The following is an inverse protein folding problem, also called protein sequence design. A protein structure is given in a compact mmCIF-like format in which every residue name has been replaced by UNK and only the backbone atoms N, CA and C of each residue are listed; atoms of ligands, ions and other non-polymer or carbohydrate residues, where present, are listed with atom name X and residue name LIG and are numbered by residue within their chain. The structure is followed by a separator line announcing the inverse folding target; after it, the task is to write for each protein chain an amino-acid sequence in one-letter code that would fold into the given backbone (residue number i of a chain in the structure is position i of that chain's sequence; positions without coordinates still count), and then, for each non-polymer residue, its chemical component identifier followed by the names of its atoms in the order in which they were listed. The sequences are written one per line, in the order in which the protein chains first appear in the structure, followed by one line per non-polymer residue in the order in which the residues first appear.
data_IF_716687125742
#
_entry.id   IF_716687125742
#
_cell.length_a   1.000
_cell.length_b   1.000
_cell.length_c   1.000
_cell.angle_alpha   90.00
_cell.angle_beta   90.00
_cell.angle_gamma   90.00
#
_symmetry.space_group_name_H-M   'P 1'
#
loop_
_entity.id
_entity.type
_entity.pdbx_description
1 polymer ?
#
# COMPACT_ATOMS: atom_id res chain seq x y z
N UNK A 1 3.94 -5.63 34.79
CA UNK A 1 2.69 -6.33 34.84
C UNK A 1 1.68 -5.74 33.44
N UNK A 2 2.08 -6.19 32.18
CA UNK A 2 0.58 -6.58 31.49
C UNK A 2 1.29 -7.19 30.41
N UNK A 3 2.04 -8.49 30.26
CA UNK A 3 2.19 -9.51 28.79
C UNK A 3 0.94 -10.44 28.82
N UNK A 4 -0.35 -9.76 28.74
CA UNK A 4 -1.14 -10.42 28.20
C UNK A 4 -1.51 -11.04 27.03
N UNK A 5 -1.20 -9.86 26.24
CA UNK A 5 -1.43 -9.88 24.81
C UNK A 5 0.16 -9.73 24.11
N UNK A 6 0.16 -10.87 23.45
CA UNK A 6 1.93 -10.70 22.54
C UNK A 6 1.52 -9.79 21.17
N UNK A 7 2.63 -9.08 20.77
CA UNK A 7 3.06 -7.96 20.54
C UNK A 7 2.49 -7.93 19.12
N UNK A 8 2.92 -9.08 18.71
CA UNK A 8 2.60 -9.66 16.95
C UNK A 8 0.98 -9.75 17.31
N UNK A 9 0.08 -10.01 17.88
CA UNK A 9 -1.63 -10.15 17.88
C UNK A 9 -1.64 -8.91 18.06
N UNK A 10 -1.68 -8.06 18.35
CA UNK A 10 -1.78 -6.19 18.53
C UNK A 10 -1.64 -5.92 16.85
N UNK A 11 0.20 -5.92 16.63
CA UNK A 11 0.42 -5.78 15.45
C UNK A 11 -0.86 -6.30 14.34
N UNK A 12 -1.35 -7.80 14.01
CA UNK A 12 -2.09 -7.96 13.24
C UNK A 12 -3.69 -7.85 13.47
N UNK A 13 -4.04 -7.33 14.86
CA UNK A 13 -5.29 -5.91 14.32
C UNK A 13 -4.97 -4.83 13.53
N UNK A 14 -3.85 -4.36 14.30
CA UNK A 14 -3.78 -2.99 13.59
C UNK A 14 -4.05 -3.04 12.01
N UNK A 15 -3.27 -4.66 11.17
CA UNK A 15 -3.41 -4.52 10.08
C UNK A 15 -4.68 -4.86 9.53
N UNK A 16 -5.24 -5.57 10.49
CA UNK A 16 -6.43 -6.48 9.84
C UNK A 16 -7.87 -4.91 9.94
N UNK A 17 -7.01 -3.94 10.77
CA UNK A 17 -7.93 -2.53 10.87
C UNK A 17 -7.72 -1.85 9.55
N UNK A 18 -6.45 -1.84 9.51
CA UNK A 18 -6.26 -0.53 8.24
C UNK A 18 -6.62 -1.28 6.70
N UNK A 19 -6.66 -2.67 6.87
CA UNK A 19 -7.07 -3.52 5.25
C UNK A 19 -8.69 -3.04 5.58
N UNK A 20 -9.55 -2.72 6.55
CA UNK A 20 -10.88 -3.10 6.45
C UNK A 20 -11.08 -1.40 6.50
N UNK A 21 -10.26 -0.57 6.83
CA UNK A 21 -10.75 1.06 6.52
C UNK A 21 -10.79 0.96 4.88
N UNK A 22 -9.49 0.57 4.49
CA UNK A 22 -8.95 0.58 2.98
C UNK A 22 -10.53 -0.43 2.09
N UNK A 23 -11.18 -1.18 2.79
CA UNK A 23 -12.28 -1.98 2.30
C UNK A 23 -13.80 -0.81 2.43
N UNK A 24 -13.72 0.18 3.23
CA UNK A 24 -15.03 0.61 3.25
C UNK A 24 -14.76 2.04 2.75
N UNK A 25 -13.91 2.75 2.33
CA UNK A 25 -13.99 4.33 1.87
C UNK A 25 -13.38 4.59 0.61
N UNK A 26 -14.58 4.62 -0.50
CA UNK A 26 -13.64 4.45 -1.78
C UNK A 26 -12.80 5.84 -2.07
N UNK A 27 -13.40 7.11 -0.90
CA UNK A 27 -12.82 8.12 -0.67
C UNK A 27 -11.24 7.99 0.22
N UNK A 28 -10.89 7.03 0.52
CA UNK A 28 -10.19 7.22 1.52
C UNK A 28 -8.20 6.19 1.01
N UNK A 29 -8.82 5.69 -0.12
CA UNK A 29 -7.77 5.13 -0.93
C UNK A 29 -6.70 5.66 -1.01
N UNK A 30 -6.48 7.06 -1.84
CA UNK A 30 -5.77 7.67 -1.87
C UNK A 30 -4.52 8.09 -0.97
N UNK A 31 -5.22 8.27 0.42
CA UNK A 31 -4.40 8.97 1.48
C UNK A 31 -4.11 7.24 1.79
N UNK A 32 -4.83 6.45 2.40
CA UNK A 32 -4.22 5.36 2.85
C UNK A 32 -3.27 4.54 1.36
N UNK A 33 -3.02 4.66 0.39
CA UNK A 33 -2.21 4.19 -0.49
C UNK A 33 -0.41 5.20 -0.11
N UNK A 34 -0.67 6.87 0.14
CA UNK A 34 0.33 7.64 0.53
C UNK A 34 0.84 7.37 1.86
N UNK A 35 -0.33 6.91 2.75
CA UNK A 35 0.22 6.43 4.24
C UNK A 35 1.18 5.38 4.42
N UNK A 36 0.77 4.31 3.56
CA UNK A 36 1.23 3.18 3.17
C UNK A 36 2.94 3.17 3.01
N UNK A 37 2.94 4.45 1.84
CA UNK A 37 4.55 4.92 0.81
C UNK A 37 5.26 5.39 2.09
N UNK A 38 4.63 6.65 2.86
CA UNK A 38 5.35 7.26 3.51
C UNK A 38 5.80 6.25 5.08
N UNK A 39 5.27 5.29 5.76
CA UNK A 39 5.77 4.60 6.73
C UNK A 39 6.61 3.75 6.57
N UNK A 40 6.30 2.60 4.92
CA UNK A 40 7.44 2.27 4.65
C UNK A 40 9.29 2.65 4.05
N UNK A 41 8.56 3.57 3.34
CA UNK A 41 9.80 4.32 3.05
C UNK A 41 10.50 5.15 4.52
N UNK A 42 9.99 5.67 5.49
CA UNK A 42 10.54 6.12 6.71
C UNK A 42 11.25 5.44 7.88
N UNK A 43 10.63 4.05 7.79
CA UNK A 43 11.22 2.76 8.22
C UNK A 43 12.64 2.66 7.78
N UNK A 44 12.20 2.30 6.10
CA UNK A 44 13.66 2.38 5.43
C UNK A 44 14.37 3.38 5.81
N UNK A 45 14.16 4.90 5.75
CA UNK A 45 15.58 5.76 6.16
C UNK A 45 15.92 5.13 7.79
N UNK A 46 14.87 4.91 8.22
CA UNK A 46 15.41 4.59 9.88
C UNK A 46 16.40 3.56 9.69
N UNK A 47 16.26 2.21 8.93
CA UNK A 47 16.74 1.28 9.28
C UNK A 47 18.40 1.60 8.29
N UNK A 48 18.13 2.62 7.65
CA UNK A 48 19.79 2.47 6.98
C UNK A 48 21.05 3.84 7.82
N UNK A 49 20.48 4.29 9.31
CA UNK A 49 20.94 5.42 9.62
C UNK A 49 21.46 5.08 11.07
N UNK A 50 21.95 5.19 11.72
CA UNK A 50 22.56 4.43 13.00
C UNK A 50 22.66 6.14 13.91
N UNK A 51 22.03 7.21 13.97
CA UNK A 51 22.11 8.17 14.25
C UNK A 51 20.75 8.85 15.47
N UNK A 52 19.69 7.74 15.36
CA UNK A 52 18.69 7.68 16.28
C UNK A 52 18.62 7.83 17.74
N UNK A 53 17.99 8.65 18.14
CA UNK A 53 17.74 8.19 20.12
C UNK A 53 16.89 6.46 20.07
N UNK A 54 16.96 5.67 21.17
CA UNK A 54 16.56 4.59 21.42
C UNK A 54 15.22 4.78 21.85
N UNK A 55 14.28 5.85 22.13
CA UNK A 55 13.49 5.70 22.33
C UNK A 55 12.25 5.76 20.70
N UNK A 56 13.08 6.50 19.99
CA UNK A 56 12.37 6.79 18.36
C UNK A 56 12.54 5.01 17.44
N UNK A 57 13.77 4.59 18.14
CA UNK A 57 13.70 3.36 17.56
C UNK A 57 13.03 1.99 17.74
N UNK A 58 12.51 2.26 19.41
CA UNK A 58 11.49 1.62 19.66
C UNK A 58 9.86 1.55 19.27
N UNK A 59 9.60 2.58 18.84
CA UNK A 59 8.30 3.16 18.73
C UNK A 59 7.98 2.88 17.56
N UNK A 60 9.09 2.89 16.96
CA UNK A 60 9.28 2.52 14.91
C UNK A 60 9.03 1.67 14.78
N UNK A 61 10.12 0.47 15.44
CA UNK A 61 10.07 -1.30 15.52
C UNK A 61 9.00 -1.74 15.22
N UNK A 62 7.53 -0.66 16.16
CA UNK A 62 6.25 -1.55 16.02
C UNK A 62 5.05 -0.99 15.15
N UNK A 63 5.97 0.23 14.32
CA UNK A 63 4.92 0.55 13.16
C UNK A 63 5.87 -0.15 12.64
N UNK A 64 6.74 -0.46 12.11
CA UNK A 64 7.72 -0.85 10.85
C UNK A 64 7.51 -2.24 11.04
N UNK A 65 7.22 -2.65 11.70
CA UNK A 65 6.61 -4.27 11.80
C UNK A 65 5.77 -4.40 11.49
N UNK A 66 4.34 -3.62 11.13
CA UNK A 66 2.72 -3.55 11.13
C UNK A 66 2.86 -3.56 9.59
N UNK A 67 3.77 -2.46 9.24
CA UNK A 67 3.77 -2.18 7.38
C UNK A 67 4.68 -2.60 6.89
N UNK A 68 5.97 -3.12 7.24
CA UNK A 68 6.76 -3.99 6.50
C UNK A 68 6.78 -5.72 6.78
N UNK A 69 5.71 -5.86 8.02
CA UNK A 69 5.37 -7.82 7.99
C UNK A 69 6.77 -8.03 8.66
N UNK A 70 7.52 -7.40 9.55
CA UNK A 70 8.24 -8.15 10.31
C UNK A 70 8.22 -8.45 12.05
N UNK A 71 7.73 -9.71 11.85
CA UNK A 71 7.05 -9.78 13.52
C UNK A 71 8.16 -9.70 14.71
N UNK A 72 8.96 -8.90 15.02
CA UNK A 72 9.54 -9.06 15.51
C UNK A 72 9.42 -10.25 16.85
N UNK A 73 8.10 -9.77 17.16
CA UNK A 73 7.85 -11.06 18.52
C UNK A 73 8.11 -12.41 18.40
N UNK A 74 7.43 -12.94 17.23
CA UNK A 74 8.52 -14.10 16.88
C UNK A 74 9.06 -14.85 16.70
N UNK A 75 10.49 -14.07 16.82
CA UNK A 75 11.25 -14.29 16.84
C UNK A 75 12.09 -15.22 17.47
N UNK A 76 11.94 -15.10 19.27
CA UNK A 76 11.57 -16.06 20.38
C UNK A 76 11.14 -17.30 19.70
N UNK A 77 9.99 -17.71 19.68
CA UNK A 77 9.03 -18.57 18.89
C UNK A 77 9.65 -19.77 17.64
N UNK A 78 9.89 -18.76 16.54
CA UNK A 78 10.26 -19.20 15.23
C UNK A 78 11.44 -18.73 14.65
N UNK A 79 12.47 -18.72 15.22
CA UNK A 79 13.96 -18.54 15.26
C UNK A 79 14.16 -18.16 13.27
N UNK A 80 14.04 -19.74 13.11
CA UNK A 80 14.45 -20.05 11.41
C UNK A 80 13.61 -18.53 10.40
N UNK A 81 12.21 -18.32 10.97
CA UNK A 81 11.58 -16.84 10.09
C UNK A 81 12.66 -15.96 10.05
N UNK A 82 13.61 -15.57 11.24
CA UNK A 82 14.39 -14.52 11.00
C UNK A 82 15.83 -14.37 10.72
N UNK A 83 15.94 -15.34 9.87
CA UNK A 83 17.31 -15.73 9.11
C UNK A 83 17.04 -14.76 7.72
N UNK A 84 18.28 -14.59 7.39
CA UNK A 84 18.29 -13.68 6.23
C UNK A 84 17.58 -14.18 4.95
N UNK A 85 17.35 -15.64 4.96
CA UNK A 85 16.59 -16.68 3.81
C UNK A 85 15.39 -16.67 4.65
N UNK A 86 14.87 -17.08 5.93
CA UNK A 86 13.55 -17.23 5.97
C UNK A 86 12.62 -15.85 5.74
N UNK A 87 13.32 -14.91 6.30
CA UNK A 87 12.59 -13.60 6.06
C UNK A 87 12.57 -13.27 4.82
N UNK A 88 13.75 -13.36 4.02
CA UNK A 88 12.99 -13.41 2.51
C UNK A 88 11.91 -14.36 1.99
N UNK A 89 12.22 -15.74 2.09
CA UNK A 89 11.34 -16.85 1.88
C UNK A 89 9.72 -16.54 2.61
N UNK A 90 9.49 -16.01 3.82
CA UNK A 90 8.72 -15.55 3.98
C UNK A 90 7.67 -14.11 3.76
N UNK A 91 8.08 -13.09 3.65
CA UNK A 91 7.90 -12.05 3.18
C UNK A 91 7.28 -12.50 1.10
N UNK A 92 8.06 -13.72 0.33
CA UNK A 92 7.62 -14.01 -0.66
C UNK A 92 6.41 -14.69 -0.64
N UNK A 93 6.19 -15.71 0.31
CA UNK A 93 5.05 -16.53 0.34
C UNK A 93 4.00 -15.80 1.32
N UNK A 94 4.20 -14.70 1.77
CA UNK A 94 2.78 -14.27 2.69
C UNK A 94 1.81 -13.53 1.65
N UNK A 95 2.21 -12.61 0.67
CA UNK A 95 0.93 -12.02 -0.39
C UNK A 95 0.40 -14.12 -0.98
N UNK A 96 1.47 -14.70 -1.39
CA UNK A 96 0.24 -16.10 -1.73
C UNK A 96 -0.57 -17.04 -0.55
N UNK A 97 -0.14 -16.56 0.48
CA UNK A 97 -1.05 -17.32 1.59
C UNK A 97 -2.30 -16.23 1.81
N UNK A 98 -1.74 -15.15 1.82
CA UNK A 98 -2.71 -13.97 1.94
C UNK A 98 -4.17 -14.32 0.62
N UNK A 99 -3.81 -13.84 -0.62
CA UNK A 99 -4.63 -14.31 -1.57
C UNK A 99 -5.18 -16.02 -1.18
N UNK A 100 -4.56 -16.53 -1.31
CA UNK A 100 -5.23 -17.72 -1.17
C UNK A 100 -6.18 -18.31 -0.25
N UNK A 101 -5.90 -17.24 1.07
CA UNK A 101 -7.16 -17.27 2.14
C UNK A 101 -8.00 -16.77 1.62
N UNK A 102 -8.13 -15.39 0.82
CA UNK A 102 -9.40 -14.55 0.32
C UNK A 102 -10.12 -15.32 -0.77
N UNK A 103 -9.49 -16.09 -1.37
CA UNK A 103 -9.90 -17.36 -2.70
C UNK A 103 -10.64 -18.48 -1.76
N UNK A 104 -10.12 -18.43 -0.56
CA UNK A 104 -11.09 -20.12 0.44
C UNK A 104 -12.27 -19.40 0.99
N UNK A 105 -11.67 -17.76 1.19
CA UNK A 105 -13.29 -16.95 2.04
C UNK A 105 -14.22 -17.03 0.50
N UNK A 106 -13.83 -16.67 -0.45
CA UNK A 106 -14.56 -16.56 -1.77
C UNK A 106 -15.46 -18.03 -2.05
N UNK A 107 -14.40 -19.33 -1.87
CA UNK A 107 -15.37 -20.38 -1.89
C UNK A 107 -16.12 -20.87 -0.91
N UNK A 108 -15.65 -20.58 0.19
CA UNK A 108 -16.95 -20.64 1.59
C UNK A 108 -18.03 -19.94 1.36
N UNK A 109 -17.99 -18.49 1.10
CA UNK A 109 -19.27 -18.02 0.97
C UNK A 109 -19.85 -18.36 -0.38
N UNK A 110 -19.34 -18.79 -1.65
CA UNK A 110 -20.13 -18.99 -2.46
C UNK A 110 -20.42 -20.45 -2.50
N UNK A 111 -20.78 -21.24 -1.02
CA UNK A 111 -21.13 -22.94 -1.00
C UNK A 111 -21.98 -22.74 0.39
N UNK A 112 -21.98 -21.69 0.79
CA UNK A 112 -23.50 -21.02 2.05
C UNK A 112 -24.02 -20.33 0.90
N UNK A 113 -23.85 -19.37 0.12
CA UNK A 113 -24.84 -18.88 -0.95
C UNK A 113 -25.60 -19.98 -1.64
N UNK A 114 -24.88 -21.00 -2.15
CA UNK A 114 -25.50 -21.66 -2.75
C UNK A 114 -26.82 -22.88 -2.10
N UNK A 115 -26.06 -23.54 -0.61
CA UNK A 115 -26.73 -24.25 0.25
C UNK A 115 -27.66 -23.54 1.06
N UNK A 116 -28.21 -21.90 1.18
CA UNK A 116 -29.06 -21.53 1.46
C UNK A 116 -30.01 -20.96 0.67
N UNK A 117 -29.78 -21.28 -0.90
CA UNK A 117 -30.79 -20.99 -2.17
C UNK A 117 -30.94 -19.29 -1.91
N UNK A 118 -30.04 -18.35 -1.56
CA UNK A 118 -30.47 -16.90 -1.17
C UNK A 118 -30.69 -16.47 -2.90
N UNK A 119 -32.09 -15.71 -2.84
CA UNK A 119 -32.12 -15.08 -3.65
C UNK A 119 -31.18 -13.85 -3.99
N UNK A 120 -30.89 -13.56 -5.71
CA UNK A 120 -29.80 -13.16 -6.17
C UNK A 120 -28.45 -13.59 -6.25
N UNK A 121 -28.07 -15.10 -6.51
CA UNK A 121 -27.07 -15.45 -6.30
C UNK A 121 -25.77 -14.94 -7.14
N UNK A 122 -26.32 -14.64 -8.17
CA UNK A 122 -25.48 -13.81 -8.70
C UNK A 122 -25.11 -12.67 -8.98
N UNK A 123 -25.54 -12.23 -8.72
CA UNK A 123 -24.88 -10.57 -7.88
C UNK A 123 -24.11 -10.08 -6.64
N UNK A 124 -24.37 -11.52 -5.64
CA UNK A 124 -24.32 -11.51 -4.65
C UNK A 124 -22.73 -12.09 -4.89
N UNK A 125 -22.68 -13.11 -5.68
CA UNK A 125 -21.11 -13.65 -6.54
C UNK A 125 -20.23 -13.06 -6.79
N UNK A 126 -21.14 -11.98 -7.50
CA UNK A 126 -19.98 -11.17 -8.60
C UNK A 126 -19.40 -9.84 -7.69
N UNK A 127 -20.21 -9.45 -6.91
CA UNK A 127 -19.96 -8.57 -5.51
C UNK A 127 -19.09 -9.31 -4.77
N UNK A 128 -19.02 -10.43 -4.49
CA UNK A 128 -18.01 -11.12 -3.47
C UNK A 128 -16.66 -11.39 -4.24
N UNK A 129 -16.59 -11.78 -5.59
CA UNK A 129 -15.70 -11.79 -6.32
C UNK A 129 -15.13 -10.68 -6.50
N UNK A 130 -15.24 -10.03 -6.85
CA UNK A 130 -14.69 -8.09 -7.04
C UNK A 130 -14.05 -7.73 -5.20
N UNK A 131 -14.94 -8.02 -4.69
CA UNK A 131 -14.04 -7.51 -3.32
C UNK A 131 -12.97 -8.75 -2.74
N UNK A 132 -12.89 -10.28 -3.24
CA UNK A 132 -11.76 -10.73 -3.23
C UNK A 132 -10.35 -10.56 -3.89
N UNK A 133 -11.04 -9.71 -5.20
CA UNK A 133 -10.28 -9.59 -6.15
C UNK A 133 -9.27 -8.27 -5.65
N UNK A 134 -9.74 -7.34 -5.56
CA UNK A 134 -9.55 -6.21 -4.96
C UNK A 134 -8.69 -5.98 -3.83
N UNK A 135 -8.90 -7.01 -2.70
CA UNK A 135 -8.03 -7.25 -1.29
C UNK A 135 -6.99 -7.85 -1.92
N UNK A 136 -7.27 -9.16 -2.62
CA UNK A 136 -5.97 -9.76 -3.45
C UNK A 136 -4.63 -8.63 -4.15
N UNK A 137 -5.10 -7.68 -4.54
CA UNK A 137 -4.12 -6.26 -5.42
C UNK A 137 -3.71 -6.13 -4.31
N UNK A 138 -4.85 -5.39 -3.14
CA UNK A 138 -4.28 -4.43 -2.36
C UNK A 138 -3.30 -5.30 -1.22
N UNK A 139 -3.55 -6.18 -0.92
CA UNK A 139 -2.34 -7.31 -0.39
C UNK A 139 -0.78 -7.01 -1.17
N UNK A 140 -0.79 -7.44 -2.51
CA UNK A 140 0.20 -7.18 -3.28
C UNK A 140 0.71 -6.10 -3.29
N UNK A 141 -0.10 -4.95 -3.49
CA UNK A 141 0.60 -3.52 -3.21
C UNK A 141 1.37 -3.03 -2.27
N UNK A 142 0.44 -4.01 -1.10
CA UNK A 142 1.22 -3.47 0.59
C UNK A 142 2.22 -4.58 0.34
N UNK A 143 2.30 -5.63 0.17
CA UNK A 143 3.71 -6.21 0.20
C UNK A 143 4.49 -6.00 -0.73
N UNK A 144 4.46 -5.23 -1.49
CA UNK A 144 5.59 -4.86 -3.11
C UNK A 144 6.55 -4.27 -2.11
N UNK A 145 6.50 -3.27 -1.93
CA UNK A 145 7.99 -2.23 -1.42
C UNK A 145 9.01 -3.26 -0.24
N UNK A 146 8.31 -4.15 0.66
CA UNK A 146 8.91 -5.01 1.31
C UNK A 146 9.61 -6.11 0.98
N UNK A 147 9.15 -6.65 -0.37
CA UNK A 147 9.63 -7.40 -1.45
C UNK A 147 10.83 -7.00 -2.06
N UNK A 148 10.59 -6.05 -2.46
CA UNK A 148 11.70 -4.96 -3.49
C UNK A 148 12.89 -4.94 -2.54
N UNK A 149 12.49 -4.23 -1.90
CA UNK A 149 13.80 -3.72 -0.22
C UNK A 149 14.54 -5.11 -0.40
N UNK A 150 13.77 -6.18 0.17
CA UNK A 150 14.53 -7.43 0.87
C UNK A 150 15.49 -7.71 -0.45
N UNK A 151 14.44 -8.52 -1.87
CA UNK A 151 15.40 -9.04 -2.71
C UNK A 151 16.69 -7.78 -3.36
N UNK A 152 16.52 -6.95 -3.74
CA UNK A 152 17.58 -6.01 -4.18
C UNK A 152 18.59 -5.74 -2.81
N UNK A 153 18.64 -6.22 -1.25
CA UNK A 153 19.29 -5.95 -0.25
C UNK A 153 19.93 -7.18 -0.22
N UNK A 154 19.24 -8.04 -0.69
CA UNK A 154 19.89 -9.79 -1.08
C UNK A 154 20.91 -10.23 -1.72
N UNK A 155 20.52 -9.51 -3.24
CA UNK A 155 21.33 -9.35 -4.70
C UNK A 155 22.19 -8.21 -4.22
N UNK A 156 22.18 -7.35 -3.55
CA UNK A 156 22.99 -6.07 -3.47
C UNK A 156 24.45 -6.74 -3.11
N UNK A 157 25.95 -6.21 -4.05
CA UNK A 157 27.00 -6.61 -3.51
C UNK A 157 27.58 -7.06 -2.19
N UNK A 158 28.59 -7.70 -2.03
CA UNK A 158 28.95 -8.06 -0.28
C UNK A 158 29.80 -6.80 0.05
N UNK A 159 29.70 -6.39 1.11
CA UNK A 159 31.06 -6.07 1.68
C UNK A 159 32.30 -6.73 1.80
N UNK A 160 33.45 -6.22 2.01
CA UNK A 160 34.79 -6.91 2.41
C UNK A 160 35.15 -6.55 3.88
N UNK A 161 35.50 -7.45 4.39
CA UNK A 161 36.14 -7.45 6.05
C UNK A 161 36.80 -8.15 5.94
N UNK A 162 38.37 -8.25 6.35
CA UNK A 162 39.43 -9.16 6.84
C UNK A 162 39.56 -9.98 5.45
N UNK A 163 39.48 -9.63 4.41
CA UNK A 163 39.23 -10.71 3.69
C UNK A 163 38.02 -11.93 3.38
N UNK A 164 37.27 -11.47 4.32
CA UNK A 164 36.23 -12.25 3.97
C UNK A 164 34.99 -10.99 3.62
N UNK A 165 33.80 -11.77 3.11
CA UNK A 165 32.82 -11.35 1.98
C UNK A 165 31.57 -11.63 3.06
N UNK A 166 31.16 -10.69 3.09
CA UNK A 166 29.64 -10.36 3.95
C UNK A 166 28.55 -10.00 3.42
N UNK A 167 27.34 -10.20 3.69
CA UNK A 167 26.38 -9.76 3.43
C UNK A 167 25.85 -8.11 3.98
N UNK A 168 25.71 -6.83 3.13
CA UNK A 168 25.46 -5.48 4.01
C UNK A 168 24.56 -5.40 4.82
N UNK A 169 23.44 -6.04 4.72
CA UNK A 169 21.93 -6.05 4.98
C UNK A 169 22.14 -7.29 6.85
N UNK A 170 22.64 -8.09 6.38
CA UNK A 170 23.39 -9.06 7.44
C UNK A 170 25.11 -8.78 8.13
N UNK A 171 25.22 -8.35 8.31
CA UNK A 171 26.85 -8.34 8.36
C UNK A 171 27.52 -10.09 9.20
N UNK A 172 26.68 -10.72 9.87
CA UNK A 172 26.95 -11.58 10.64
C UNK A 172 26.95 -12.89 9.80
N UNK A 173 26.45 -12.42 8.55
CA UNK A 173 26.05 -13.74 6.85
C UNK A 173 27.36 -13.31 6.13
N UNK A 174 28.18 -14.67 6.00
CA UNK A 174 29.36 -14.93 4.65
C UNK A 174 28.45 -15.04 3.51
N UNK A 175 29.19 -14.24 2.56
CA UNK A 175 28.80 -14.56 1.58
C UNK A 175 29.14 -16.15 0.90
N UNK A 176 29.99 -17.00 1.58
CA UNK A 176 30.27 -18.01 0.98
C UNK A 176 29.20 -19.18 1.59
N UNK A 177 28.92 -20.22 1.12
CA UNK A 177 28.27 -21.41 1.24
C UNK A 177 26.68 -21.56 0.68
N UNK A 178 26.09 -23.03 1.61
CA UNK A 178 25.00 -23.53 1.16
C UNK A 178 23.83 -22.30 0.96
N UNK A 179 23.68 -21.68 2.49
CA UNK A 179 22.87 -20.94 2.59
C UNK A 179 22.31 -19.24 1.69
N UNK A 180 23.86 -18.90 1.79
CA UNK A 180 24.12 -17.94 0.56
C UNK A 180 23.44 -18.15 -0.93
N UNK A 181 24.02 -19.43 -1.20
CA UNK A 181 23.75 -20.05 -2.32
C UNK A 181 22.36 -19.99 -2.49
N UNK A 182 21.36 -20.59 -1.73
CA UNK A 182 19.82 -20.59 -1.79
C UNK A 182 19.00 -19.30 -1.73
N UNK A 183 19.53 -18.07 -0.62
CA UNK A 183 19.33 -16.87 -0.64
C UNK A 183 19.30 -16.28 -2.04
N UNK A 184 20.83 -16.37 -2.87
CA UNK A 184 20.89 -16.10 -4.55
C UNK A 184 20.07 -16.17 -5.19
N UNK A 185 19.61 -17.70 -5.09
CA UNK A 185 18.74 -17.81 -6.30
C UNK A 185 17.68 -17.69 -5.79
N UNK A 186 16.63 -17.48 -4.58
CA UNK A 186 15.97 -16.97 -4.33
C UNK A 186 15.69 -15.49 -4.50
N UNK A 187 16.40 -15.02 -4.33
CA UNK A 187 16.69 -13.50 -5.18
C UNK A 187 16.64 -13.15 -6.10
N UNK A 188 17.57 -14.03 -7.19
CA UNK A 188 17.38 -13.64 -8.65
C UNK A 188 15.71 -14.63 -9.35
N UNK A 189 15.12 -15.11 -8.25
CA UNK A 189 14.06 -15.78 -8.66
C UNK A 189 12.64 -14.56 -8.45
N UNK A 190 12.69 -13.93 -7.38
CA UNK A 190 12.22 -13.30 -6.77
C UNK A 190 12.14 -11.73 -7.50
N UNK A 191 13.45 -11.70 -8.49
CA UNK A 191 13.65 -10.40 -9.47
C UNK A 191 11.92 -10.65 -10.62
N UNK A 192 12.30 -11.04 -11.70
CA UNK A 192 11.64 -11.37 -12.19
C UNK A 192 10.17 -11.61 -12.38
N UNK A 193 9.83 -12.33 -11.15
CA UNK A 193 8.63 -12.74 -10.46
C UNK A 193 7.45 -11.79 -9.90
N UNK A 194 8.49 -11.22 -8.65
CA UNK A 194 7.64 -10.14 -7.96
C UNK A 194 8.20 -8.93 -8.07
N UNK A 195 9.27 -8.20 -8.57
CA UNK A 195 9.66 -6.67 -8.78
C UNK A 195 9.73 -6.75 -10.11
N UNK A 196 10.11 -7.26 -11.34
CA UNK A 196 9.00 -6.86 -12.66
C UNK A 196 8.02 -7.38 -12.95
N UNK A 197 7.66 -8.59 -12.41
CA UNK A 197 6.25 -9.23 -12.44
C UNK A 197 5.27 -8.70 -12.30
N UNK A 198 5.38 -8.42 -11.00
CA UNK A 198 4.21 -7.19 -10.98
C UNK A 198 3.50 -5.99 -11.34
N UNK A 199 4.22 -4.94 -11.81
CA UNK A 199 3.97 -3.99 -12.32
C UNK A 199 4.08 -4.14 -13.93
N UNK A 200 4.47 -5.06 -14.20
CA UNK A 200 4.55 -5.15 -15.82
C UNK A 200 3.93 -5.91 -16.38
N UNK A 201 4.07 -7.56 -15.42
CA UNK A 201 3.33 -8.43 -15.72
C UNK A 201 2.02 -8.79 -15.35
N UNK A 202 1.72 -8.45 -14.26
CA UNK A 202 0.36 -8.29 -13.86
C UNK A 202 0.21 -6.65 -13.90
N UNK A 203 0.25 -5.53 -13.48
CA UNK A 203 -0.62 -4.76 -12.91
C UNK A 203 -0.81 -4.17 -14.65
N UNK A 204 0.29 -3.80 -15.43
CA UNK A 204 -0.16 -2.98 -16.87
C UNK A 204 -0.73 -4.05 -17.70
N UNK A 205 -0.33 -5.12 -18.15
CA UNK A 205 -2.13 -5.73 -18.90
C UNK A 205 -3.35 -5.80 -18.02
N UNK A 206 -3.27 -5.90 -17.26
CA UNK A 206 -4.70 -5.47 -16.42
C UNK A 206 -5.12 -4.18 -16.72
N UNK A 207 -4.40 -3.54 -16.23
CA UNK A 207 -4.87 -1.64 -17.09
C UNK A 207 -4.82 -1.36 -18.14
N UNK A 208 -4.18 -2.32 -19.63
CA UNK A 208 -4.48 -2.09 -20.63
C UNK A 208 -5.42 -2.88 -21.02
N UNK A 209 -5.39 -4.56 -21.18
CA UNK A 209 -6.48 -5.20 -21.63
C UNK A 209 -7.79 -5.01 -20.82
N UNK A 210 -8.26 -4.82 -19.94
CA UNK A 210 -9.48 -4.23 -19.44
C UNK A 210 -9.74 -2.46 -19.71
N UNK A 211 -9.18 -1.95 -21.04
CA UNK A 211 -9.36 -0.55 -21.28
C UNK A 211 -9.73 0.01 -20.61
N UNK A 212 -8.86 0.34 -19.32
CA UNK A 212 -9.81 1.49 -18.33
C UNK A 212 -9.31 2.54 -18.83
N UNK A 213 -8.72 3.17 -20.39
CA UNK A 213 -9.08 4.68 -20.52
C UNK A 213 -10.49 4.69 -21.56
N UNK A 214 -10.89 3.59 -21.59
CA UNK A 214 -11.84 3.85 -22.49
C UNK A 214 -13.15 3.28 -21.50
N UNK A 215 -13.39 3.78 -20.38
CA UNK A 215 -14.32 3.15 -19.41
C UNK A 215 -15.34 4.02 -19.64
N UNK A 216 -15.43 5.05 -20.41
CA UNK A 216 -16.80 5.88 -20.25
C UNK A 216 -17.32 5.49 -21.37
N UNK A 217 -16.64 4.67 -22.56
CA UNK A 217 -17.45 4.01 -23.65
C UNK A 217 -18.12 2.83 -23.69
N UNK A 218 -17.88 2.23 -22.26
CA UNK A 218 -18.59 0.98 -21.82
C UNK A 218 -19.91 1.03 -21.42
N UNK A 219 -21.05 0.10 -21.60
CA UNK A 219 -22.24 0.02 -20.59
C UNK A 219 -22.31 0.07 -19.29
N UNK A 220 -23.43 0.84 -18.54
CA UNK A 220 -23.25 0.78 -16.97
C UNK A 220 -23.03 -0.40 -16.05
N UNK A 221 -23.68 -1.03 -16.45
CA UNK A 221 -23.39 -2.60 -16.01
C UNK A 221 -21.73 -3.17 -16.28
N UNK A 222 -20.96 -2.55 -17.15
CA UNK A 222 -20.00 -3.21 -17.31
C UNK A 222 -18.57 -2.49 -16.56
N UNK A 223 -19.18 -1.12 -16.39
CA UNK A 223 -18.32 0.12 -15.82
C UNK A 223 -18.88 -0.29 -14.11
N UNK A 224 -19.59 -0.79 -13.61
CA UNK A 224 -19.80 -0.79 -12.45
C UNK A 224 -19.11 -2.34 -12.12
N UNK A 225 -19.05 -3.25 -12.67
CA UNK A 225 -18.41 -4.65 -12.45
C UNK A 225 -16.67 -3.83 -12.72
N UNK A 226 -16.38 -3.39 -13.45
CA UNK A 226 -14.76 -2.98 -13.47
C UNK A 226 -14.61 -2.15 -12.61
N UNK A 227 -15.10 -1.41 -11.91
CA UNK A 227 -14.81 0.06 -10.45
C UNK A 227 -15.12 -1.03 -9.16
N UNK A 228 -15.73 -2.02 -9.03
CA UNK A 228 -15.99 -2.67 -8.12
C UNK A 228 -14.41 -3.46 -7.87
N UNK A 229 -14.12 -4.40 -9.08
CA UNK A 229 -12.88 -5.19 -9.13
C UNK A 229 -11.46 -4.17 -9.22
N UNK A 230 -10.99 -3.53 -10.23
CA UNK A 230 -9.91 -2.43 -10.15
C UNK A 230 -9.98 -1.61 -9.60
N UNK A 231 -11.26 -0.97 -9.13
CA UNK A 231 -11.72 0.28 -8.64
C UNK A 231 -10.13 0.24 -7.42
N UNK A 232 -10.11 -0.31 -7.03
CA UNK A 232 -8.93 0.12 -6.05
C UNK A 232 -7.17 0.35 -6.42
N UNK A 233 -7.23 0.44 -7.57
CA UNK A 233 -6.43 0.08 -8.67
C UNK A 233 -6.18 1.99 -8.99
N UNK A 234 -6.88 2.12 -9.78
CA UNK A 234 -7.23 2.96 -10.77
C UNK A 234 -8.27 4.11 -10.14
N UNK A 235 -9.53 3.56 -9.34
CA UNK A 235 -10.49 5.33 -9.25
C UNK A 235 -9.93 6.47 -8.29
N UNK A 236 -8.73 5.83 -7.32
CA UNK A 236 -7.91 7.06 -7.20
C UNK A 236 -7.40 7.90 -7.98
N UNK A 237 -7.08 8.01 -8.71
CA UNK A 237 -6.44 8.40 -9.85
C UNK A 237 -7.57 9.50 -11.09
N UNK A 238 -7.20 10.51 -11.42
CA UNK A 238 -8.22 11.20 -12.88
C UNK A 238 -7.98 10.87 -13.48
N UNK A 239 -8.80 10.75 -14.72
CA UNK A 239 -9.20 9.79 -16.04
C UNK A 239 -8.19 9.79 -16.69
N UNK A 240 -7.35 10.46 -16.84
CA UNK A 240 -6.31 11.19 -17.99
C UNK A 240 -5.17 10.02 -17.62
N UNK A 241 -4.88 9.50 -16.05
CA UNK A 241 -3.57 9.29 -15.63
C UNK A 241 -3.64 7.80 -15.21
N UNK A 242 -5.29 7.20 -15.10
CA UNK A 242 -5.63 5.92 -14.91
C UNK A 242 -4.84 4.69 -15.72
N UNK A 243 -4.39 4.50 -16.40
CA UNK A 243 -3.78 3.79 -16.96
C UNK A 243 -2.08 2.92 -16.38
N UNK A 244 -1.24 4.73 -16.15
CA UNK A 244 -0.45 4.41 -16.11
C UNK A 244 0.16 4.61 -15.10
N UNK A 245 -0.23 5.53 -13.95
CA UNK A 245 0.03 5.81 -12.64
C UNK A 245 0.21 5.06 -11.65
N UNK A 246 -0.43 4.21 -11.62
CA UNK A 246 -0.08 2.98 -10.70
C UNK A 246 1.09 2.70 -10.74
N UNK A 247 1.53 1.90 -11.99
CA UNK A 247 2.80 1.73 -12.49
C UNK A 247 4.09 2.58 -11.84
N UNK A 248 3.93 4.07 -11.92
CA UNK A 248 4.83 5.18 -11.81
C UNK A 248 5.13 4.65 -10.67
N UNK A 249 4.30 5.01 -9.91
CA UNK A 249 4.04 4.58 -7.86
C UNK A 249 4.81 3.61 -7.95
N UNK A 250 4.38 2.42 -8.26
CA UNK A 250 5.26 0.75 -7.98
C UNK A 250 6.78 1.30 -8.16
N UNK A 251 7.02 1.70 -10.05
CA UNK A 251 8.55 2.09 -10.33
C UNK A 251 9.23 2.75 -9.21
N UNK A 252 8.61 4.20 -8.46
CA UNK A 252 9.00 4.75 -7.89
C UNK A 252 9.58 3.72 -6.53
N UNK A 253 8.84 3.68 -6.20
CA UNK A 253 8.92 2.70 -4.38
C UNK A 253 10.40 1.50 -5.11
N UNK A 254 10.48 0.72 -6.03
CA UNK A 254 11.18 0.06 -6.60
C UNK A 254 12.31 0.56 -6.55
N UNK A 255 12.91 1.84 -7.31
CA UNK A 255 14.01 3.19 -7.26
C UNK A 255 14.52 3.43 -6.08
N UNK A 256 13.58 3.41 -5.09
CA UNK A 256 13.86 3.81 -3.95
C UNK A 256 14.68 2.94 -3.25
N UNK A 257 13.92 1.30 -3.23
CA UNK A 257 14.79 0.41 -2.48
C UNK A 257 15.76 -0.20 -3.14
N UNK A 258 15.93 0.08 -4.96
CA UNK A 258 17.29 -0.40 -5.03
C UNK A 258 18.15 0.53 -4.63
N UNK A 259 18.46 1.95 -4.98
CA UNK A 259 18.94 3.25 -4.29
C UNK A 259 19.42 2.56 -2.81
N UNK A 260 18.34 2.35 -1.81
CA UNK A 260 19.20 2.34 -0.42
C UNK A 260 19.42 0.51 -0.14
N UNK A 261 19.40 -0.75 -0.93
CA UNK A 261 19.76 -1.71 -1.14
C UNK A 261 21.45 -1.84 -1.48
N UNK A 262 21.36 -1.23 -3.25
CA UNK A 262 22.47 -1.75 -3.57
C UNK A 262 23.42 -0.71 -3.60
N UNK A 263 23.30 0.42 -3.05
CA UNK A 263 24.20 1.54 -2.90
C UNK A 263 24.80 1.12 -1.49
N UNK A 264 26.21 1.77 -0.99
CA UNK A 264 26.97 1.21 0.08
C UNK A 264 26.18 2.47 1.37
N UNK A 265 25.63 2.19 2.31
CA UNK A 265 25.49 2.98 3.20
C UNK A 265 26.31 4.37 3.75
N UNK A 266 27.46 4.06 3.78
CA UNK A 266 28.27 5.03 3.64
C UNK A 266 28.64 5.93 2.83
N UNK A 267 27.86 5.86 1.83
CA UNK A 267 28.57 6.25 0.45
C UNK A 267 27.05 7.61 0.69
N UNK A 268 27.70 8.94 0.23
CA UNK A 268 26.50 10.13 -0.10
C UNK A 268 25.61 10.00 -1.16
N UNK A 269 26.47 8.93 -2.26
CA UNK A 269 25.40 8.41 -3.57
C UNK A 269 24.36 8.16 -3.29
N UNK A 270 23.67 7.20 -2.45
CA UNK A 270 23.27 6.82 -1.88
C UNK A 270 21.48 8.14 -1.35
N UNK A 271 22.15 8.56 -0.59
CA UNK A 271 21.30 9.56 -0.24
C UNK A 271 20.83 10.89 -1.60
N UNK A 272 21.78 11.04 -2.31
CA UNK A 272 21.41 11.53 -3.83
C UNK A 272 20.93 10.74 -4.59
N UNK A 273 20.92 9.73 -5.12
CA UNK A 273 20.09 8.48 -5.56
C UNK A 273 18.50 8.97 -5.41
N UNK A 274 18.55 8.74 -4.33
CA UNK A 274 16.65 8.40 -3.07
C UNK A 274 16.17 10.27 -3.14
N UNK A 275 17.29 11.07 -3.03
CA UNK A 275 16.66 12.23 -3.08
C UNK A 275 16.55 12.61 -4.10
N UNK A 276 17.10 12.48 -5.27
CA UNK A 276 16.99 12.62 -7.06
C UNK A 276 15.30 11.55 -7.55
N UNK A 277 15.37 10.78 -6.95
CA UNK A 277 14.00 9.86 -7.20
C UNK A 277 12.71 10.91 -6.63
N UNK A 278 12.65 11.12 -5.17
CA UNK A 278 11.65 11.76 -4.26
C UNK A 278 11.55 12.66 -5.55
N UNK A 279 12.53 13.78 -5.64
CA UNK A 279 12.47 14.95 -6.26
C UNK A 279 11.91 14.92 -7.44
N UNK A 280 11.92 14.15 -8.54
CA UNK A 280 11.27 13.77 -9.46
C UNK A 280 10.10 13.28 -9.17
N UNK A 281 9.51 12.22 -8.47
CA UNK A 281 8.68 12.23 -8.08
C UNK A 281 7.83 13.03 -7.71
N UNK A 282 8.17 14.27 -6.53
CA UNK A 282 7.96 15.57 -6.48
C UNK A 282 7.01 16.67 -7.13
N UNK A 283 8.59 16.45 -8.30
CA UNK A 283 7.84 17.59 -9.68
C UNK A 283 7.08 16.56 -10.84
N UNK A 284 6.54 15.33 -10.64
CA UNK A 284 5.26 14.61 -11.41
C UNK A 284 4.49 14.96 -10.48
N UNK A 285 4.22 15.16 -9.33
CA UNK A 285 3.33 15.09 -8.08
C UNK A 285 2.62 16.73 -8.81
N UNK A 286 3.63 17.51 -8.15
CA UNK A 286 3.05 19.02 -9.13
C UNK A 286 2.65 19.36 -10.39
N UNK A 287 3.56 18.94 -11.23
CA UNK A 287 3.05 19.02 -12.26
C UNK A 287 1.35 18.59 -12.40
N UNK A 288 1.52 17.05 -12.06
CA UNK A 288 0.48 16.22 -12.70
C UNK A 288 -0.85 16.21 -11.86
N UNK A 289 -0.76 16.46 -10.31
CA UNK A 289 -1.84 16.26 -9.79
C UNK A 289 -2.81 15.25 -9.62
N UNK A 290 -2.14 13.96 -9.84
CA UNK A 290 -2.75 12.49 -10.59
C UNK A 290 -3.76 12.40 -9.91
N UNK A 291 -4.19 12.52 -8.33
CA UNK A 291 -5.38 11.86 -7.27
C UNK A 291 -6.67 12.89 -7.44
N UNK A 292 -8.03 11.73 -7.47
CA UNK A 292 -8.66 12.75 -7.62
C UNK A 292 -9.09 13.21 -6.37
N UNK A 293 -9.36 14.43 -5.93
CA UNK A 293 -9.60 14.89 -4.95
C UNK A 293 -10.83 14.61 -4.34
N UNK A 294 -11.26 14.27 -3.09
CA UNK A 294 -12.15 13.87 -2.48
C UNK A 294 -13.21 15.10 -1.87
N UNK A 295 -12.49 16.18 -1.77
CA UNK A 295 -12.63 17.44 -1.95
C UNK A 295 -12.74 18.40 -2.25
N UNK A 296 -13.55 18.68 -3.03
CA UNK A 296 -13.59 19.91 -3.80
C UNK A 296 -12.85 21.27 -3.96
N UNK A 297 -13.02 21.75 -2.32
CA UNK A 297 -12.57 22.98 -1.81
C UNK A 297 -11.31 23.42 -1.64
N UNK A 298 -10.58 21.80 -0.84
CA UNK A 298 -9.29 21.25 -0.82
C UNK A 298 -9.03 20.26 -0.80
N UNK A 299 -7.25 20.11 -2.48
CA UNK A 299 -7.34 18.91 -2.92
C UNK A 299 -6.19 18.46 -1.76
N UNK A 300 -7.13 17.61 -0.91
CA UNK A 300 -6.64 16.82 0.13
C UNK A 300 -5.80 16.01 0.04
N UNK A 301 -5.91 14.92 -0.36
CA UNK A 301 -5.17 13.81 -1.29
C UNK A 301 -3.97 14.32 -1.75
N UNK A 302 -3.82 14.71 -3.03
CA UNK A 302 -2.55 15.55 -3.58
C UNK A 302 -2.05 16.24 -3.01
N UNK A 303 -2.35 17.40 -1.99
CA UNK A 303 -1.73 17.74 -0.36
C UNK A 303 -0.72 17.25 -0.01
N UNK A 304 -1.65 15.87 0.41
CA UNK A 304 -0.73 14.87 1.72
C UNK A 304 0.54 14.39 1.03
N UNK A 305 0.10 13.73 -0.61
CA UNK A 305 0.84 12.72 -1.64
C UNK A 305 2.48 13.90 -1.59
N UNK A 306 2.05 15.67 -1.54
CA UNK A 306 2.85 16.45 -1.84
C UNK A 306 4.20 16.59 -0.35
N UNK A 307 3.15 16.40 0.56
CA UNK A 307 3.75 17.00 1.89
C UNK A 307 4.80 15.95 2.29
N UNK A 308 3.67 14.61 2.13
CA UNK A 308 5.12 13.13 1.87
C UNK A 308 6.16 13.16 1.62
N UNK A 309 5.96 13.68 0.08
CA UNK A 309 7.21 13.72 -0.57
C UNK A 309 8.48 14.63 -0.16
N UNK A 310 8.02 15.84 0.06
CA UNK A 310 8.21 17.24 0.34
C UNK A 310 9.24 16.86 1.76
N UNK A 311 8.57 15.81 2.81
CA UNK A 311 8.45 15.35 4.78
C UNK A 311 9.75 14.43 4.14
N UNK A 312 9.54 13.32 3.17
CA UNK A 312 10.70 12.24 3.07
C UNK A 312 12.01 12.82 2.45
N UNK A 313 12.11 13.82 0.98
CA UNK A 313 13.26 14.02 0.60
C UNK A 313 14.03 15.06 1.96
N UNK A 314 12.80 15.95 2.57
CA UNK A 314 14.24 16.59 3.83
C UNK A 314 14.36 15.79 4.60
N UNK A 315 13.91 14.72 5.09
CA UNK A 315 14.52 13.80 6.03
C UNK A 315 15.66 12.94 5.52
N UNK A 316 15.30 12.58 3.99
CA UNK A 316 16.62 11.50 3.74
C UNK A 316 17.61 12.74 3.80
N UNK A 317 17.56 13.88 2.97
CA UNK A 317 18.76 15.16 3.12
C UNK A 317 19.25 15.04 4.92
N UNK A 318 18.73 16.03 5.45
CA UNK A 318 19.00 16.28 6.87
C UNK A 318 19.58 15.12 7.81
N UNK A 319 18.69 13.82 7.39
CA UNK A 319 19.51 12.67 8.52
C UNK A 319 21.21 12.58 7.87
N UNK A 320 21.18 12.30 6.71
CA UNK A 320 22.89 12.73 5.89
C UNK A 320 23.57 13.39 6.70
N UNK A 321 22.87 14.73 6.42
CA UNK A 321 23.75 15.86 7.15
C UNK A 321 24.17 15.53 8.53
N UNK A 322 23.45 15.80 9.21
CA UNK A 322 23.23 14.73 10.62
C UNK A 322 24.72 14.12 11.16
N UNK A 323 24.86 13.19 10.07
CA UNK A 323 25.46 11.28 10.43
C UNK A 323 26.83 11.95 9.92
N UNK A 324 27.03 13.37 9.19
CA UNK A 324 28.23 13.67 8.42
C UNK A 324 29.10 14.80 9.83
N UNK A 325 27.65 15.69 10.66
CA UNK A 325 28.37 16.36 11.50
C UNK A 325 27.46 15.74 12.74
N UNK A 326 28.06 15.08 13.79
CA UNK A 326 27.60 14.72 14.82
C UNK A 326 28.08 15.76 16.08
N UNK A 327 28.51 17.18 15.89
CA UNK A 327 28.13 17.97 16.83
C UNK A 327 27.02 18.82 16.73
N UNK A 328 26.21 18.70 15.76
CA UNK A 328 25.42 19.53 15.28
C UNK A 328 24.34 18.62 14.94
N UNK A 329 24.28 17.39 15.23
CA UNK A 329 23.25 15.91 15.01
C UNK A 329 21.82 16.39 15.83
N UNK A 330 22.64 16.06 17.10
CA UNK A 330 20.94 16.24 17.75
C UNK A 330 19.81 17.08 17.55
N UNK A 331 20.00 18.51 17.43
CA UNK A 331 19.12 19.21 17.19
C UNK A 331 18.36 19.10 15.78
N UNK A 332 18.88 18.08 15.03
CA UNK A 332 18.63 18.57 13.31
C UNK A 332 17.90 17.16 13.45
N UNK A 333 18.07 16.17 14.67
CA UNK A 333 17.32 15.05 14.79
C UNK A 333 16.36 15.20 15.31
N UNK A 334 15.95 16.17 16.20
CA UNK A 334 14.51 16.27 16.61
C UNK A 334 13.97 17.37 16.16
N UNK A 335 14.33 18.24 14.84
CA UNK A 335 13.60 18.83 13.60
C UNK A 335 13.08 18.06 13.35
N UNK A 336 13.38 16.93 12.43
CA UNK A 336 12.97 15.71 11.75
C UNK A 336 12.11 14.72 12.66
N UNK A 337 12.44 14.85 13.23
CA UNK A 337 10.73 13.90 14.44
C UNK A 337 9.77 14.87 14.56
N UNK A 338 9.89 15.98 14.74
CA UNK A 338 8.69 16.83 15.01
C UNK A 338 8.18 16.80 13.50
N UNK A 339 8.78 17.08 12.39
CA UNK A 339 8.08 17.10 11.59
C UNK A 339 7.77 16.21 10.69
N UNK A 340 7.90 15.33 10.86
CA UNK A 340 6.94 13.62 10.57
C UNK A 340 6.35 13.38 11.85
N UNK A 341 6.51 13.77 13.03
CA UNK A 341 5.37 13.36 14.08
C UNK A 341 4.05 14.67 13.52
N UNK A 342 4.42 16.08 13.06
CA UNK A 342 3.36 16.75 12.75
C UNK A 342 2.62 15.93 11.40
N UNK A 343 3.00 15.82 10.49
CA UNK A 343 2.72 15.28 8.91
C UNK A 343 2.07 14.07 9.40
N UNK A 344 2.49 12.99 10.53
CA UNK A 344 1.92 11.74 11.02
C UNK A 344 0.44 12.06 11.38
N UNK A 345 0.47 13.22 12.53
CA UNK A 345 -1.04 13.66 12.49
C UNK A 345 -1.78 14.05 11.89
N UNK A 346 -1.55 15.00 10.75
CA UNK A 346 -2.41 15.16 9.52
C UNK A 346 -2.42 14.48 8.72
N UNK A 347 -2.02 13.29 8.30
CA UNK A 347 -2.53 12.14 7.62
C UNK A 347 -3.18 11.45 8.81
N UNK A 348 -3.50 11.06 10.07
CA UNK A 348 -4.38 10.99 10.71
C UNK A 348 -5.88 11.20 10.48
N UNK A 349 -5.83 12.28 11.25
CA UNK A 349 -6.84 13.82 11.12
C UNK A 349 -7.49 13.55 9.32
N UNK A 350 -6.49 13.32 8.23
CA UNK A 350 -7.54 13.90 6.71
C UNK A 350 -8.30 11.87 6.82
N UNK A 351 -7.43 11.03 6.89
CA UNK A 351 -8.34 9.89 7.21
C UNK A 351 -9.48 9.30 8.35
N UNK A 352 -9.59 10.16 9.03
CA UNK A 352 -10.44 10.66 10.21
C UNK A 352 -11.66 11.08 9.19
N UNK A 353 -11.79 12.60 9.03
CA UNK A 353 -12.63 13.45 8.22
C UNK A 353 -12.98 12.43 7.30
N UNK A 354 -11.88 11.91 6.02
CA UNK A 354 -12.27 11.41 4.67
C UNK A 354 -13.45 9.72 5.40
N UNK A 355 -13.14 8.88 6.37
CA UNK A 355 -14.25 8.06 6.70
C UNK A 355 -15.46 8.75 7.37
N UNK A 356 -15.03 9.73 8.05
CA UNK A 356 -16.99 10.20 8.74
C UNK A 356 -17.51 10.83 7.36
N UNK A 357 -16.49 11.51 7.09
CA UNK A 357 -17.32 11.86 5.36
C UNK A 357 -18.14 10.36 4.36
N UNK A 358 -17.37 9.26 4.23
CA UNK A 358 -17.67 8.34 3.90
C UNK A 358 -19.26 7.75 4.40
N UNK A 359 -18.61 7.47 5.30
CA UNK A 359 -19.98 7.07 6.47
C UNK A 359 -21.49 8.32 6.53
N UNK A 360 -21.36 9.15 6.98
CA UNK A 360 -22.56 10.24 6.41
C UNK A 360 -22.89 10.27 5.10
N UNK A 361 -21.73 9.60 4.01
CA UNK A 361 -22.54 9.64 2.75
C UNK A 361 -23.66 8.43 2.54
N UNK A 362 -23.02 7.03 3.37
CA UNK A 362 -24.15 5.65 3.27
C UNK A 362 -25.46 6.27 3.70
N UNK A 363 -25.08 6.61 5.08
CA UNK A 363 -26.85 7.21 5.96
C UNK A 363 -27.68 7.67 5.20
N UNK A 364 -27.02 9.22 4.21
CA UNK A 364 -28.07 9.73 3.22
C UNK A 364 -28.66 8.66 2.07
N UNK A 365 -27.67 7.67 1.47
CA UNK A 365 -27.93 6.94 0.87
C UNK A 365 -29.05 5.60 1.66
N UNK A 366 -28.76 5.52 2.84
CA UNK A 366 -30.37 5.08 2.98
C UNK A 366 -31.24 5.03 3.37
N UNK A 367 -31.26 6.28 3.56
CA UNK A 367 -32.52 6.78 4.48
C UNK A 367 -33.30 7.47 3.05
N UNK A 368 -32.69 7.92 2.12
CA UNK A 368 -33.38 7.66 0.42
C UNK A 368 -34.19 6.88 -0.40
N UNK A 369 -33.25 5.53 0.21
CA UNK A 369 -34.12 4.23 0.08
C UNK A 369 -35.18 4.16 0.85
N UNK A 370 -34.83 4.19 1.70
CA UNK A 370 -36.11 4.40 2.80
C UNK A 370 -37.63 4.69 2.74
N UNK A 371 -37.19 6.19 2.27
CA UNK A 371 -38.52 6.55 1.41
C UNK A 371 -38.62 6.07 0.45
N UNK A 372 -38.10 5.71 -0.33
CA UNK A 372 -38.46 4.74 -2.00
C UNK A 372 -39.26 3.79 -1.28
N UNK A 373 -39.27 2.66 -0.82
CA UNK A 373 -39.84 1.97 0.05
C UNK A 373 -41.47 2.24 0.44
N UNK A 374 -41.46 3.27 1.09
CA UNK A 374 -42.40 3.98 1.45
C UNK A 374 -43.55 4.87 0.51
N UNK A 375 -42.55 5.12 -0.29
CA UNK A 375 -43.97 5.66 -1.07
C UNK A 375 -44.97 4.84 -1.80
N UNK A 376 -46.45 5.33 -1.36
CA UNK A 376 -47.10 4.43 -1.86
C UNK A 376 -47.26 3.95 -3.32
N UNK A 377 -47.52 3.16 -3.92
CA UNK A 377 -47.64 2.43 -5.08
C UNK A 377 -48.90 2.90 -5.86
N UNK A 378 -49.05 4.38 -6.19
CA UNK A 378 -50.19 4.87 -6.79
C UNK A 378 -50.74 3.35 -8.06
N UNK A 379 -51.67 2.84 -7.44
CA UNK A 379 -52.63 1.81 -7.96
C UNK A 379 -52.71 2.09 -9.22
N UNK A 380 -52.34 1.44 -9.80
CA UNK A 380 -52.52 1.15 -12.11
C UNK A 380 -54.33 1.06 -11.82
N UNK A 381 -54.83 2.33 -12.63
CA UNK A 381 -56.13 2.06 -12.36
C UNK A 381 -57.10 3.33 -12.44
N UNK A 382 -56.69 3.67 -13.94
CA UNK A 382 -57.57 4.48 -14.71
C UNK A 382 -57.23 4.85 -16.17
N UNK A 383 -57.91 4.08 -17.07
CA UNK A 383 -57.65 3.88 -18.17
C UNK A 383 -59.05 4.44 -18.76
N UNK A 384 -58.85 5.95 -18.90
CA UNK A 384 -59.89 6.98 -19.21
C UNK A 384 -59.46 7.48 -21.00
N UNK A 385 -60.45 6.94 -21.87
CA UNK A 385 -60.20 7.34 -23.55
C UNK A 385 -60.93 9.23 -23.06
N UNK A 386 -60.53 9.81 -23.85
CA UNK A 386 -60.59 10.68 -24.44
C UNK A 386 -59.50 11.21 -25.72
N UNK A 387 -59.15 12.12 -27.13
CA UNK A 387 -60.36 12.22 -27.91
C UNK A 387 -59.35 13.12 -29.18
N UNK A 388 -59.21 12.49 -30.11
CA UNK A 388 -59.17 13.26 -31.14
C UNK A 388 -59.76 15.13 -31.71
N UNK A 389 -58.73 16.08 -31.36
CA UNK A 389 -59.22 16.83 -32.36
C UNK A 389 -57.87 17.80 -32.81
N UNK A 390 -57.90 17.85 -34.23
CA UNK A 390 -56.51 18.75 -34.97
C UNK A 390 -57.26 20.23 -34.62
N UNK A 391 -56.78 21.12 -34.62
CA UNK A 391 -55.66 22.26 -35.77
C UNK A 391 -54.55 22.78 -35.06
#
# INVERSE_FOLDING_TARGET
MLQIIPAWLLELNVIALFIGLAGRGKGARGIMKTSVFYFQTFDALLSNTDVWPVEVLETQRYIGNVFNFRFSGLACEFPRLFTPLGELASLLILPLICILLVWFYFTLGYLVFKIFEYPNLEERRLRLRNTCLQLSVMTLNFTYFPIVKKTASTLAHCGEDNGQRYLREAPWMECEGYDYTILQVLGWLALPLYVIGVPFGLFLPLLHFNKVARRHEMPQQDQESLDSWLGSIYLPYREEFRPYFEIIFLLRRMLIAFALSLINRASSFQTIAVCFVLLVALCLQLSFRPLNDSYQKFPLENTAETLVLLTLHFSFMNVRYAALNPDSSLPIIWMIMSVNVVLLCGMVVSIILLLKKAGNADEMVHEARGHEEHAPVLGDGAREQYGTFEE
#
